data_IF_680017530173
#
_entry.id   IF_680017530173
#
_cell.length_a   1.000
_cell.length_b   1.000
_cell.length_c   1.000
_cell.angle_alpha   90.00
_cell.angle_beta   90.00
_cell.angle_gamma   90.00
#
_symmetry.space_group_name_H-M   'P 1'
#
loop_
_entity.id
_entity.type
_entity.pdbx_description
1 polymer ?
#
# COMPACT_ATOMS: atom_id res chain seq x y z
N UNK A 1 7.79 3.50 9.89
CA UNK A 1 6.96 2.58 8.90
C UNK A 1 6.91 1.47 9.21
N UNK A 2 5.93 0.51 8.45
CA UNK A 2 5.29 -0.15 8.67
C UNK A 2 5.13 -1.48 7.60
N UNK A 3 5.62 -2.09 7.41
CA UNK A 3 5.37 -3.19 5.99
C UNK A 3 3.73 -3.96 6.09
N UNK A 4 3.19 -2.80 4.54
CA UNK A 4 1.90 -3.95 4.29
C UNK A 4 2.02 -4.97 3.31
N UNK A 5 1.22 -6.15 3.36
CA UNK A 5 1.39 -7.18 2.13
C UNK A 5 -0.29 -7.24 1.73
N UNK A 6 -0.01 -7.84 0.53
CA UNK A 6 -1.17 -8.78 -0.15
C UNK A 6 -1.71 -9.85 0.57
N UNK A 7 -3.02 -10.46 0.14
CA UNK A 7 -3.54 -11.36 0.34
C UNK A 7 -2.58 -12.79 0.06
N UNK A 8 -1.39 -12.89 -0.47
CA UNK A 8 -0.41 -13.65 -0.81
C UNK A 8 0.97 -13.91 0.23
N UNK A 9 0.88 -12.60 1.37
CA UNK A 9 2.18 -12.14 1.74
C UNK A 9 3.48 -11.56 1.15
N UNK A 10 3.13 -10.91 -0.42
CA UNK A 10 4.04 -9.86 -0.70
C UNK A 10 3.70 -8.70 -0.68
N UNK A 11 5.12 -8.32 -0.72
CA UNK A 11 5.24 -6.65 0.04
C UNK A 11 5.03 -5.69 -0.83
N UNK A 12 3.59 -5.17 -0.40
CA UNK A 12 3.05 -4.50 -1.11
C UNK A 12 4.38 -2.87 -1.23
N UNK A 13 3.98 -2.39 0.14
CA UNK A 13 4.27 -0.96 0.25
C UNK A 13 4.73 -1.31 1.72
N UNK A 14 6.12 -0.10 2.52
CA UNK A 14 6.25 0.26 3.47
C UNK A 14 5.44 2.17 3.68
N UNK A 15 4.50 1.81 4.54
CA UNK A 15 4.29 3.37 4.89
C UNK A 15 3.95 3.65 6.40
N UNK A 16 3.93 5.09 6.50
CA UNK A 16 3.66 5.18 7.98
C UNK A 16 2.54 6.75 7.93
N UNK A 17 1.59 5.92 9.00
CA UNK A 17 0.05 6.50 8.71
C UNK A 17 0.34 7.72 9.34
N UNK A 18 1.48 7.81 10.50
CA UNK A 18 1.14 9.36 11.07
C UNK A 18 1.50 10.50 9.89
N UNK A 19 2.81 10.25 9.11
CA UNK A 19 2.85 11.23 8.50
C UNK A 19 2.30 11.18 6.75
N UNK A 20 1.54 9.78 6.65
CA UNK A 20 1.26 9.54 4.88
C UNK A 20 2.23 9.36 4.01
N UNK A 21 3.44 9.13 4.60
CA UNK A 21 4.42 8.79 3.42
C UNK A 21 4.47 7.53 3.16
N UNK A 22 4.43 6.72 1.42
CA UNK A 22 3.78 5.56 1.30
C UNK A 22 5.43 5.17 0.47
N UNK A 23 5.95 4.18 0.55
CA UNK A 23 7.15 3.96 -0.25
C UNK A 23 7.05 2.85 -1.02
N UNK A 24 6.91 2.18 -1.91
CA UNK A 24 6.90 1.03 -3.06
C UNK A 24 8.36 0.81 -3.50
N UNK A 25 8.87 0.11 -2.94
CA UNK A 25 10.59 -0.67 -3.99
C UNK A 25 9.93 -1.80 -4.64
N UNK A 26 10.50 -1.56 -5.91
CA UNK A 26 10.16 -3.34 -6.59
C UNK A 26 11.66 -2.87 -7.58
N UNK A 27 12.34 -3.82 -6.99
CA UNK A 27 14.00 -4.15 -7.97
C UNK A 27 14.64 -2.46 -8.04
N UNK A 28 14.82 -1.98 -8.90
CA UNK A 28 15.68 -0.38 -9.33
C UNK A 28 14.68 0.32 -9.43
N UNK A 29 13.23 0.47 -8.59
CA UNK A 29 12.35 1.51 -8.89
C UNK A 29 12.04 1.38 -7.54
N UNK A 30 11.92 2.88 -7.06
CA UNK A 30 11.16 3.43 -5.73
C UNK A 30 10.33 4.49 -6.00
N UNK A 31 9.42 4.09 -5.88
CA UNK A 31 7.84 5.49 -5.76
C UNK A 31 7.91 6.04 -4.04
N UNK A 32 7.98 7.11 -4.14
CA UNK A 32 7.36 7.63 -2.85
C UNK A 32 6.47 8.55 -2.50
N UNK A 33 5.38 8.53 -2.10
CA UNK A 33 3.93 9.30 -2.60
C UNK A 33 3.46 9.63 -0.81
N UNK A 34 3.05 10.84 -0.84
CA UNK A 34 2.19 10.98 0.49
C UNK A 34 0.95 10.84 0.37
N UNK A 35 -0.04 10.33 0.88
CA UNK A 35 -1.00 10.16 0.82
C UNK A 35 -2.16 10.58 2.39
N UNK A 36 -2.85 11.57 1.83
CA UNK A 36 -3.95 12.47 2.66
C UNK A 36 -4.82 11.47 3.44
N UNK A 37 -5.60 11.75 4.68
CA UNK A 37 -6.20 11.21 5.63
C UNK A 37 -7.57 11.17 4.79
N UNK A 38 -8.10 10.41 4.50
CA UNK A 38 -9.51 10.33 3.51
C UNK A 38 -9.07 9.87 2.37
N UNK A 39 -7.42 9.31 1.33
CA UNK A 39 -7.55 9.26 0.09
C UNK A 39 -7.10 7.69 0.73
N UNK A 40 -7.19 7.22 -1.03
CA UNK A 40 -6.40 5.94 -1.24
C UNK A 40 -5.78 5.54 -2.38
N UNK A 41 -5.21 4.67 -2.19
CA UNK A 41 -3.90 4.05 -3.56
C UNK A 41 -4.19 2.51 -3.74
N UNK A 42 -3.71 2.30 -5.14
CA UNK A 42 -3.73 1.31 -5.54
C UNK A 42 -2.71 0.82 -5.83
N UNK A 43 -2.24 -0.37 -5.17
CA UNK A 43 -0.95 -1.10 -5.61
C UNK A 43 -1.32 -2.43 -6.31
N UNK A 44 -0.86 -2.52 -7.95
CA UNK A 44 -1.32 -3.84 -8.97
C UNK A 44 0.00 -4.47 -9.12
N UNK A 45 -0.07 -6.17 -8.70
CA UNK A 45 1.18 -6.82 -8.41
C UNK A 45 0.41 -7.56 -9.59
N UNK A 46 1.43 -8.52 -9.93
CA UNK A 46 1.05 -9.98 -10.81
C UNK A 46 -0.07 -10.59 -10.78
N UNK A 47 -0.51 -11.00 -9.79
CA UNK A 47 -2.14 -11.58 -9.39
C UNK A 47 -2.67 -10.93 -8.46
N UNK A 48 -2.34 -10.04 -7.88
CA UNK A 48 -2.90 -9.53 -6.67
C UNK A 48 -3.12 -7.92 -6.63
N UNK A 49 -3.87 -7.37 -6.45
CA UNK A 49 -4.69 -6.15 -5.82
C UNK A 49 -4.72 -5.71 -4.73
N UNK A 50 -4.20 -4.78 -4.10
CA UNK A 50 -4.61 -4.35 -3.14
C UNK A 50 -4.46 -2.61 -3.47
N UNK A 51 -5.88 -2.37 -2.67
CA UNK A 51 -6.52 -1.22 -2.43
C UNK A 51 -5.99 -0.56 -0.60
N UNK A 52 -5.17 0.39 -0.64
CA UNK A 52 -4.77 1.44 0.65
C UNK A 52 -5.38 2.40 1.03
N UNK A 53 -6.66 2.65 1.99
CA UNK A 53 -6.62 3.66 2.33
C UNK A 53 -6.39 4.21 3.61
N UNK A 54 -5.66 5.24 3.63
CA UNK A 54 -5.58 5.98 5.08
C UNK A 54 -6.57 6.81 5.71
N UNK A 55 -7.31 5.63 6.53
CA UNK A 55 -8.73 5.71 7.60
C UNK A 55 -8.64 7.04 8.57
N UNK A 56 -6.79 6.99 8.78
CA UNK A 56 -6.58 7.97 10.22
C UNK A 56 -5.01 8.56 9.84
N UNK A 57 -4.64 9.14 11.45
CA UNK A 57 -3.18 9.16 11.30
C UNK A 57 -2.56 7.98 12.05
N UNK A 58 -2.99 6.92 12.60
CA UNK A 58 -2.94 5.95 13.11
C UNK A 58 -2.70 4.82 12.26
N UNK A 59 -3.46 4.72 11.30
CA UNK A 59 -3.97 3.34 10.31
C UNK A 59 -3.97 3.83 9.11
N UNK A 60 -3.61 2.84 8.56
CA UNK A 60 -4.17 2.18 6.55
C UNK A 60 -5.34 1.34 6.93
N UNK A 61 -6.49 1.14 6.36
CA UNK A 61 -7.02 -0.03 5.76
C UNK A 61 -6.74 -0.86 4.88
N UNK A 62 -6.03 -1.89 4.61
CA UNK A 62 -5.96 -2.65 3.72
C UNK A 62 -6.90 -3.38 2.88
N UNK A 63 -7.25 -3.62 1.35
CA UNK A 63 -8.11 -4.43 1.13
C UNK A 63 -7.34 -4.97 0.37
N UNK A 64 -6.89 -6.70 0.02
CA UNK A 64 -6.59 -7.06 -0.89
C UNK A 64 -6.89 -8.49 -1.53
N UNK A 65 -6.96 -8.69 -2.61
CA UNK A 65 -7.29 -9.81 -3.61
C UNK A 65 -6.90 -10.16 -4.65
N UNK A 66 -6.57 -11.74 -4.96
CA UNK A 66 -6.25 -11.95 -6.19
C UNK A 66 -7.14 -11.42 -7.94
N UNK A 67 -6.40 -10.76 -8.91
CA UNK A 67 -6.53 -10.74 -9.61
C UNK A 67 -7.11 -11.51 -10.49
N UNK A 68 -8.42 -11.59 -10.69
CA UNK A 68 -8.80 -12.46 -11.83
C UNK A 68 -8.09 -12.30 -13.43
N UNK A 69 -8.26 -13.91 -14.00
CA UNK A 69 -7.26 -13.63 -14.93
C UNK A 69 -8.19 -13.23 -16.17
#
# INVERSE_FOLDING_TARGET
MVAYRDCKGHLVCMADAQTGIVEIQHKDRAVRMTVPVGDSFTVTLRDTETVMTRVSTMAFDVKSHPRAA
#
